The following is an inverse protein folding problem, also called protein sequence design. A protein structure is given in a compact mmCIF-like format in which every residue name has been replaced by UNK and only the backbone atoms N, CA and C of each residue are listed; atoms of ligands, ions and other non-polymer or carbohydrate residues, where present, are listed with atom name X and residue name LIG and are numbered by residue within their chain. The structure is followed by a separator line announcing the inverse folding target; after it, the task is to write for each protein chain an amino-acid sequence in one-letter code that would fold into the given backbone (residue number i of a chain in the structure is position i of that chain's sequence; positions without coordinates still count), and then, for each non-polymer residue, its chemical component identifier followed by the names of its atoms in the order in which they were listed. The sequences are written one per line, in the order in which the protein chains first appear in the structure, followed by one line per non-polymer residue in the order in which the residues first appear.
data_IF_065115918969
#
_entry.id   IF_065115918969
#
_cell.length_a   1.000
_cell.length_b   1.000
_cell.length_c   1.000
_cell.angle_alpha   90.00
_cell.angle_beta   90.00
_cell.angle_gamma   90.00
#
_symmetry.space_group_name_H-M   'P 1'
#
loop_
_entity.id
_entity.type
_entity.pdbx_description
1 polymer ?
#
# COMPACT_ATOMS: atom_id res chain seq x y z
N UNK A 1 -8.80 -59.55 23.11
CA UNK A 1 -8.83 -59.96 22.02
C UNK A 1 -9.83 -58.38 21.26
N UNK A 2 -9.78 -57.67 21.85
CA UNK A 2 -10.83 -56.27 21.47
C UNK A 2 -10.24 -55.57 20.69
N UNK A 3 -10.99 -55.44 19.15
CA UNK A 3 -10.70 -54.30 18.14
C UNK A 3 -11.10 -53.08 18.87
N UNK A 4 -9.95 -52.48 18.90
CA UNK A 4 -10.10 -51.00 19.38
C UNK A 4 -10.55 -50.18 17.72
N UNK A 5 -11.56 -50.07 17.49
CA UNK A 5 -12.42 -48.66 16.51
C UNK A 5 -12.29 -47.04 16.79
N UNK A 6 -10.75 -46.87 16.23
CA UNK A 6 -10.52 -45.59 16.68
C UNK A 6 -11.33 -44.95 14.96
N UNK A 7 -12.78 -44.11 15.89
CA UNK A 7 -13.51 -43.50 15.35
C UNK A 7 -12.38 -42.25 14.92
N UNK A 8 -12.41 -41.80 13.45
CA UNK A 8 -11.23 -40.85 13.01
C UNK A 8 -12.54 -39.47 13.59
N UNK A 9 -12.35 -38.53 14.70
CA UNK A 9 -12.83 -37.81 15.32
C UNK A 9 -12.41 -36.70 14.10
N UNK A 10 -13.03 -36.00 13.00
CA UNK A 10 -12.98 -35.42 11.86
C UNK A 10 -13.23 -33.90 12.53
N UNK A 11 -11.69 -33.49 13.01
CA UNK A 11 -11.79 -32.17 13.26
C UNK A 11 -11.52 -31.73 11.80
N UNK A 12 -12.71 -30.68 11.50
CA UNK A 12 -12.39 -29.87 10.84
C UNK A 12 -11.08 -29.20 10.73
N UNK A 13 -9.86 -29.04 10.16
CA UNK A 13 -8.80 -28.46 10.25
C UNK A 13 -9.74 -27.01 9.97
N UNK A 14 -9.63 -26.26 10.83
CA UNK A 14 -9.54 -24.53 10.47
C UNK A 14 -7.90 -24.43 10.30
N UNK A 15 -7.79 -24.34 8.90
CA UNK A 15 -6.18 -24.09 8.87
C UNK A 15 -5.35 -23.32 9.61
N UNK A 16 -5.90 -22.41 10.53
CA UNK A 16 -5.20 -21.28 11.19
C UNK A 16 -4.48 -20.51 10.38
N UNK A 17 -5.11 -19.89 9.32
CA UNK A 17 -4.73 -18.32 8.46
C UNK A 17 -5.53 -17.38 8.85
N UNK A 18 -5.08 -16.69 9.34
CA UNK A 18 -5.77 -15.10 9.36
C UNK A 18 -5.62 -13.91 8.63
N UNK A 19 -6.19 -13.57 7.70
CA UNK A 19 -6.77 -12.57 7.09
C UNK A 19 -5.33 -11.28 7.36
N UNK A 20 -4.20 -11.27 6.40
CA UNK A 20 -3.56 -9.93 6.50
C UNK A 20 -4.25 -8.54 6.77
N UNK A 21 -3.71 -7.78 7.53
CA UNK A 21 -4.10 -6.52 7.44
C UNK A 21 -3.82 -5.78 5.83
N UNK A 22 -4.87 -4.81 5.44
CA UNK A 22 -4.46 -3.94 4.24
C UNK A 22 -4.92 -5.26 3.38
N UNK A 23 -5.30 -6.02 3.13
CA UNK A 23 -4.73 -6.87 2.31
C UNK A 23 -6.48 -7.16 1.68
N UNK A 24 -6.87 -6.59 0.31
CA UNK A 24 -8.17 -6.32 -0.60
C UNK A 24 -8.32 -7.50 -0.31
N UNK A 25 -10.24 -7.33 -0.20
CA UNK A 25 -11.12 -8.51 -0.33
C UNK A 25 -10.75 -9.37 -1.76
N UNK A 26 -10.62 -8.87 -2.63
CA UNK A 26 -10.47 -9.48 -3.70
C UNK A 26 -9.55 -10.83 -3.84
N UNK A 27 -8.38 -10.15 -3.37
CA UNK A 27 -7.32 -10.88 -3.10
C UNK A 27 -7.20 -12.38 -1.87
N UNK A 28 -8.28 -11.67 -0.67
CA UNK A 28 -8.64 -12.56 0.25
C UNK A 28 -9.67 -13.65 -0.19
N UNK A 29 -10.66 -13.24 -0.49
CA UNK A 29 -11.32 -14.23 -1.73
C UNK A 29 -11.04 -15.53 -2.63
N UNK A 30 -9.79 -14.71 -3.11
CA UNK A 30 -8.96 -15.54 -3.82
C UNK A 30 -8.17 -16.72 -2.74
N UNK A 31 -7.49 -16.43 -1.98
CA UNK A 31 -6.86 -17.21 -0.59
C UNK A 31 -7.97 -18.05 -0.28
N UNK A 32 -9.21 -17.52 0.11
CA UNK A 32 -10.20 -18.33 0.59
C UNK A 32 -11.07 -19.32 -0.50
N UNK A 33 -10.93 -19.35 -1.41
CA UNK A 33 -11.16 -20.24 -2.59
C UNK A 33 -10.23 -21.38 -2.55
N UNK A 34 -8.91 -21.30 -2.55
CA UNK A 34 -8.17 -21.96 -2.82
C UNK A 34 -8.20 -22.91 -1.18
N UNK A 35 -8.81 -22.69 0.25
CA UNK A 35 -8.50 -23.26 1.19
C UNK A 35 -9.71 -24.20 1.19
N UNK A 36 -10.68 -23.38 0.64
CA UNK A 36 -11.91 -24.49 0.18
C UNK A 36 -12.51 -25.48 -0.60
N UNK A 37 -11.42 -25.53 -1.50
CA UNK A 37 -10.58 -26.66 -2.28
C UNK A 37 -10.22 -27.38 -1.57
N UNK A 38 -9.20 -27.08 -0.75
CA UNK A 38 -8.26 -28.00 -0.19
C UNK A 38 -8.98 -28.47 0.86
N UNK A 39 -9.68 -28.24 1.48
CA UNK A 39 -10.49 -28.82 2.64
C UNK A 39 -11.28 -29.73 2.01
N UNK A 40 -12.25 -29.48 0.31
CA UNK A 40 -13.12 -30.61 0.45
C UNK A 40 -12.22 -31.76 -0.49
N UNK A 41 -10.81 -31.64 -0.51
CA UNK A 41 -10.13 -33.11 -1.22
C UNK A 41 -9.36 -33.69 0.12
N UNK A 42 -9.11 -33.03 1.61
CA UNK A 42 -8.96 -33.58 2.98
C UNK A 42 -10.42 -34.91 2.91
N UNK A 43 -11.43 -33.45 2.83
CA UNK A 43 -12.64 -34.12 3.08
C UNK A 43 -12.98 -35.60 2.64
N UNK A 44 -12.73 -35.65 1.30
CA UNK A 44 -12.83 -36.74 0.84
C UNK A 44 -11.67 -37.87 0.45
N UNK A 45 -11.23 -37.84 1.18
CA UNK A 45 -9.97 -38.56 1.14
C UNK A 45 -8.65 -38.64 -0.06
N UNK A 46 -8.50 -37.29 -0.85
CA UNK A 46 -8.45 -37.62 -2.44
C UNK A 46 -6.66 -36.86 -1.93
N UNK A 47 -5.83 -37.76 -1.73
CA UNK A 47 -4.20 -37.47 -1.41
C UNK A 47 -3.94 -36.96 -2.68
N UNK A 48 -4.16 -37.07 -4.15
CA UNK A 48 -3.33 -36.57 -4.96
C UNK A 48 -3.76 -35.26 -5.32
N UNK A 49 -5.22 -35.35 -4.89
CA UNK A 49 -5.67 -33.63 -5.10
C UNK A 49 -5.65 -32.61 -3.98
N UNK A 50 -5.11 -33.36 -2.60
CA UNK A 50 -4.67 -32.77 -1.36
C UNK A 50 -3.52 -31.82 -2.11
N UNK A 51 -2.33 -32.81 -2.72
CA UNK A 51 -1.45 -32.71 -3.05
C UNK A 51 -1.05 -31.07 -4.13
N UNK A 52 -2.21 -31.65 -4.77
CA UNK A 52 -2.68 -30.07 -6.14
C UNK A 52 -2.69 -28.79 -5.40
N UNK A 53 -4.23 -29.09 -4.47
CA UNK A 53 -4.14 -27.98 -4.32
C UNK A 53 -3.59 -26.92 -2.68
N UNK A 54 -2.93 -27.88 -2.12
CA UNK A 54 -1.71 -27.05 -1.51
C UNK A 54 -0.47 -26.37 -2.21
N UNK A 55 -0.52 -26.73 -3.40
CA UNK A 55 0.52 -26.24 -4.51
C UNK A 55 -0.42 -25.07 -4.74
N UNK A 56 -1.82 -24.84 -5.26
CA UNK A 56 -2.56 -24.08 -5.47
C UNK A 56 -2.44 -22.49 -4.49
N UNK A 57 -2.89 -22.87 -3.43
CA UNK A 57 -2.36 -22.44 -2.06
C UNK A 57 -1.05 -21.69 -2.26
N UNK A 58 -0.41 -22.42 -2.31
CA UNK A 58 1.15 -21.43 -2.24
C UNK A 58 1.31 -20.97 -3.70
N UNK A 59 0.91 -21.31 -4.30
CA UNK A 59 0.89 -20.43 -5.70
C UNK A 59 -0.06 -19.06 -5.69
N UNK A 60 -1.26 -19.53 -5.19
CA UNK A 60 -1.81 -18.17 -5.25
C UNK A 60 -1.37 -17.11 -4.21
N UNK A 61 -1.23 -17.81 -3.14
CA UNK A 61 -0.33 -16.23 -2.38
C UNK A 61 0.92 -15.38 -2.91
N UNK A 62 2.03 -16.22 -3.73
CA UNK A 62 2.67 -15.84 -4.47
C UNK A 62 2.41 -15.23 -5.51
N UNK A 63 1.18 -15.30 -5.90
CA UNK A 63 0.90 -14.49 -7.85
C UNK A 63 -0.06 -12.93 -6.83
N UNK A 64 -0.63 -13.18 -5.82
CA UNK A 64 -1.18 -11.95 -4.85
C UNK A 64 0.18 -11.10 -4.69
N UNK A 65 1.42 -11.37 -4.26
CA UNK A 65 2.20 -10.95 -3.50
C UNK A 65 3.05 -9.87 -5.26
N UNK A 66 2.95 -10.86 -6.14
CA UNK A 66 4.17 -10.46 -7.11
C UNK A 66 2.64 -9.14 -7.83
N UNK A 67 1.51 -9.23 -7.78
CA UNK A 67 0.63 -8.60 -8.05
C UNK A 67 0.39 -6.98 -7.28
N UNK A 68 0.43 -7.29 -6.34
CA UNK A 68 0.47 -6.19 -5.00
C UNK A 68 1.48 -4.79 -5.30
N UNK A 69 2.85 -5.99 -6.25
CA UNK A 69 4.11 -5.38 -6.16
C UNK A 69 4.31 -4.82 -7.47
N UNK A 70 3.02 -4.43 -8.49
CA UNK A 70 3.10 -3.94 -9.83
C UNK A 70 3.61 -4.73 -10.80
N UNK A 71 4.23 -5.94 -10.68
CA UNK A 71 5.01 -6.71 -11.76
C UNK A 71 4.40 -8.38 -11.36
N UNK A 72 2.76 -8.17 -12.07
CA UNK A 72 2.33 -9.60 -12.20
C UNK A 72 3.04 -10.67 -12.61
N UNK A 73 3.25 -11.97 -12.31
CA UNK A 73 3.72 -13.40 -12.56
C UNK A 73 3.15 -13.60 -14.48
N UNK A 74 3.85 -13.63 -14.70
CA UNK A 74 3.37 -14.08 -16.58
C UNK A 74 3.21 -15.41 -16.45
N UNK A 75 2.08 -15.75 -17.62
CA UNK A 75 1.17 -16.83 -17.46
C UNK A 75 1.95 -18.04 -17.83
N UNK A 76 3.04 -18.25 -18.31
CA UNK A 76 4.18 -19.24 -18.74
C UNK A 76 4.86 -19.29 -17.57
N UNK A 77 4.90 -18.44 -16.18
CA UNK A 77 5.96 -18.48 -15.26
C UNK A 77 5.73 -19.75 -14.42
N UNK A 78 7.34 -20.42 -13.89
CA UNK A 78 6.81 -21.89 -13.43
C UNK A 78 6.65 -21.51 -11.81
N UNK A 79 6.32 -22.62 -11.67
CA UNK A 79 5.62 -22.19 -9.91
C UNK A 79 6.89 -22.01 -9.25
N UNK A 80 8.19 -22.35 -9.16
CA UNK A 80 9.41 -22.23 -8.56
C UNK A 80 9.92 -20.87 -8.79
N UNK A 81 9.96 -20.38 -10.13
CA UNK A 81 10.05 -19.09 -9.99
C UNK A 81 8.83 -17.75 -9.76
N UNK A 82 7.73 -18.59 -9.44
CA UNK A 82 6.52 -17.35 -9.03
C UNK A 82 6.69 -17.60 -7.29
N UNK A 83 6.89 -18.46 -6.88
CA UNK A 83 7.25 -18.47 -5.28
C UNK A 83 8.42 -18.14 -5.18
N UNK A 84 9.86 -18.06 -5.83
CA UNK A 84 11.03 -17.63 -5.13
C UNK A 84 10.96 -16.06 -5.60
N UNK A 85 9.93 -15.52 -6.17
CA UNK A 85 10.33 -14.10 -6.96
C UNK A 85 9.33 -13.73 -5.26
N UNK A 86 8.22 -14.33 -5.30
CA UNK A 86 7.53 -13.47 -4.19
C UNK A 86 8.10 -13.90 -2.83
N UNK A 87 8.65 -15.10 -2.44
CA UNK A 87 9.45 -14.94 -1.68
C UNK A 87 10.56 -13.70 -0.72
N UNK A 88 11.31 -13.78 -1.88
CA UNK A 88 12.45 -12.35 -2.03
C UNK A 88 11.65 -10.73 -1.79
N UNK A 89 10.41 -10.58 -2.80
CA UNK A 89 9.98 -9.37 -2.24
C UNK A 89 9.22 -9.56 -0.79
N UNK A 90 9.00 -10.46 0.01
CA UNK A 90 8.17 -10.44 1.21
C UNK A 90 9.75 -10.77 1.94
N UNK A 91 10.56 -10.97 1.81
CA UNK A 91 11.97 -11.00 2.75
C UNK A 91 12.84 -9.73 2.51
N UNK A 92 12.49 -8.74 1.92
CA UNK A 92 13.45 -7.65 1.52
C UNK A 92 12.33 -6.50 1.21
N UNK A 93 11.55 -6.69 2.74
CA UNK A 93 10.48 -5.10 2.01
C UNK A 93 11.50 -3.87 3.00
N UNK A 94 10.61 -2.38 2.04
CA UNK A 94 11.43 -1.37 2.38
C UNK A 94 10.62 -0.82 3.82
N UNK A 95 11.31 0.22 4.41
CA UNK A 95 10.28 0.51 5.46
C UNK A 95 10.96 0.37 6.93
N UNK A 96 11.79 -0.27 6.70
CA UNK A 96 12.37 -0.50 8.27
C UNK A 96 11.77 -1.58 8.89
N UNK A 97 10.96 -2.07 8.45
CA UNK A 97 10.78 -3.80 9.53
C UNK A 97 11.13 -4.80 8.71
N UNK A 98 12.58 -4.76 8.57
CA UNK A 98 13.66 -5.95 7.98
C UNK A 98 13.82 -7.37 8.56
N UNK A 99 12.53 -7.74 9.27
CA UNK A 99 12.60 -8.47 10.57
C UNK A 99 13.37 -10.01 10.27
N UNK A 100 13.12 -10.08 8.21
CA UNK A 100 13.26 -11.49 7.82
C UNK A 100 15.04 -11.40 6.72
N UNK A 101 15.08 -9.92 6.79
CA UNK A 101 16.56 -9.74 6.27
C UNK A 101 17.76 -10.14 6.82
N UNK A 102 18.60 -11.12 6.19
CA UNK A 102 20.07 -11.53 6.99
C UNK A 102 19.70 -11.77 8.52
N UNK A 103 18.66 -11.99 9.04
CA UNK A 103 18.30 -12.90 10.21
C UNK A 103 18.24 -14.48 10.01
N UNK A 104 18.65 -14.84 11.48
CA UNK A 104 18.59 -16.35 11.66
C UNK A 104 16.87 -16.97 10.79
N UNK A 105 15.66 -16.03 11.51
CA UNK A 105 14.16 -15.66 11.15
C UNK A 105 14.24 -16.01 9.52
N UNK A 106 15.37 -15.32 8.85
CA UNK A 106 14.96 -15.32 7.44
C UNK A 106 16.10 -16.63 7.00
N UNK A 107 16.70 -17.45 7.76
CA UNK A 107 16.81 -18.79 7.21
C UNK A 107 15.79 -19.41 7.33
N UNK A 108 14.94 -19.40 8.15
CA UNK A 108 13.94 -20.05 8.53
C UNK A 108 13.44 -20.06 7.40
N UNK A 109 12.81 -18.80 6.92
CA UNK A 109 11.15 -18.61 6.22
C UNK A 109 12.43 -18.95 4.48
N UNK A 110 13.49 -18.60 4.10
CA UNK A 110 14.20 -19.35 3.45
C UNK A 110 13.81 -20.97 2.91
N UNK A 111 14.49 -21.85 4.05
CA UNK A 111 14.04 -22.72 4.12
C UNK A 111 12.91 -23.59 3.87
N UNK A 112 10.98 -22.75 4.66
CA UNK A 112 10.10 -22.90 4.06
C UNK A 112 9.84 -22.63 2.97
N UNK A 113 10.58 -21.89 2.09
CA UNK A 113 9.92 -21.84 0.51
C UNK A 113 10.76 -22.65 -0.13
N UNK A 114 11.79 -23.10 0.16
CA UNK A 114 12.26 -24.28 -0.33
C UNK A 114 11.58 -25.33 -0.27
N UNK A 115 11.26 -25.84 1.12
CA UNK A 115 10.02 -26.78 0.84
C UNK A 115 8.96 -26.46 0.54
N UNK A 116 8.14 -25.25 0.00
CA UNK A 116 7.42 -25.09 -0.62
C UNK A 116 7.33 -25.03 -2.33
N UNK A 117 8.39 -25.05 -2.62
CA UNK A 117 9.13 -25.31 -3.92
C UNK A 117 8.55 -26.54 -4.43
N UNK A 118 9.28 -27.50 -3.66
CA UNK A 118 9.38 -29.17 -4.13
C UNK A 118 7.88 -29.36 -4.37
N UNK A 119 6.97 -28.84 -3.55
CA UNK A 119 5.68 -29.36 -4.15
C UNK A 119 5.13 -29.64 -5.63
N UNK A 120 5.71 -28.52 -6.83
CA UNK A 120 5.97 -28.46 -8.04
C UNK A 120 6.22 -30.03 -8.73
N UNK A 121 7.54 -30.34 -7.64
CA UNK A 121 7.64 -31.39 -8.30
C UNK A 121 7.13 -32.87 -7.85
N UNK A 122 6.43 -32.79 -6.43
CA UNK A 122 5.65 -33.44 -5.80
C UNK A 122 4.41 -33.95 -6.96
N UNK A 123 4.00 -32.65 -7.09
CA UNK A 123 2.69 -32.51 -7.39
C UNK A 123 2.63 -33.03 -9.55
N UNK A 124 3.56 -32.76 -9.62
CA UNK A 124 4.43 -33.44 -10.87
C UNK A 124 4.55 -34.57 -11.18
N UNK A 125 4.81 -35.24 -10.13
CA UNK A 125 5.16 -36.87 -9.62
C UNK A 125 3.75 -37.63 -8.70
N UNK A 126 3.04 -37.09 -8.52
CA UNK A 126 1.77 -37.81 -7.38
C UNK A 126 0.84 -37.01 -7.49
N UNK A 127 0.27 -35.82 -8.13
CA UNK A 127 -0.48 -34.86 -8.08
C UNK A 127 -1.94 -35.18 -9.29
N UNK A 128 -2.93 -34.93 -8.91
CA UNK A 128 -4.31 -34.17 -9.86
C UNK A 128 -3.47 -33.70 -11.46
N UNK A 129 -3.16 -34.72 -12.16
CA UNK A 129 -3.03 -33.83 -13.74
C UNK A 129 -3.94 -33.90 -14.11
N UNK A 130 -3.76 -33.43 -15.27
CA UNK A 130 -4.78 -33.26 -16.98
C UNK A 130 -5.05 -34.93 -17.74
N UNK A 131 -5.69 -35.82 -16.61
CA UNK A 131 -5.56 -36.98 -16.84
C UNK A 131 -4.74 -37.75 -16.97
N UNK A 132 -4.43 -38.21 -15.91
CA UNK A 132 -3.16 -39.65 -16.20
C UNK A 132 -3.54 -40.86 -16.52
N UNK A 133 -3.02 -41.15 -16.99
CA UNK A 133 -3.33 -42.90 -17.61
C UNK A 133 -3.63 -43.84 -16.15
N UNK A 134 -2.73 -43.92 -15.08
CA UNK A 134 -2.83 -44.42 -14.09
C UNK A 134 -2.84 -43.35 -12.42
N UNK A 135 -3.24 -44.02 -11.84
CA UNK A 135 -3.48 -42.92 -10.22
C UNK A 135 -2.70 -43.69 -9.41
N UNK A 136 -1.57 -42.34 -8.90
CA UNK A 136 -0.14 -42.89 -8.80
C UNK A 136 -0.76 -43.02 -7.26
N UNK A 137 -0.03 -44.07 -6.43
CA UNK A 137 0.27 -44.43 -5.03
C UNK A 137 0.83 -43.25 -4.65
N UNK A 138 0.45 -42.18 -3.66
CA UNK A 138 0.29 -41.53 -2.89
C UNK A 138 0.89 -41.90 -1.43
N UNK A 139 2.34 -42.07 -0.57
CA UNK A 139 2.27 -42.53 0.78
C UNK A 139 1.86 -40.96 1.49
N UNK A 140 0.95 -41.69 2.63
CA UNK A 140 0.24 -40.87 3.66
C UNK A 140 1.62 -39.93 3.96
N UNK A 141 2.66 -39.68 4.73
CA UNK A 141 3.64 -39.19 4.82
C UNK A 141 4.03 -38.59 3.70
N UNK A 142 3.83 -38.04 2.74
CA UNK A 142 3.86 -37.33 1.48
C UNK A 142 3.00 -36.21 1.71
N UNK A 143 1.93 -36.75 1.96
CA UNK A 143 0.60 -36.12 1.63
C UNK A 143 0.59 -35.02 3.20
N UNK A 144 1.02 -35.72 4.24
CA UNK A 144 1.25 -34.74 5.84
C UNK A 144 2.85 -33.69 5.38
N UNK A 145 4.06 -34.37 5.42
CA UNK A 145 4.84 -33.55 5.22
C UNK A 145 4.59 -31.80 3.57
N UNK A 146 3.59 -32.60 2.81
CA UNK A 146 3.41 -31.21 2.10
C UNK A 146 2.49 -30.33 2.71
N UNK A 147 1.82 -31.20 3.11
CA UNK A 147 0.50 -29.90 3.69
C UNK A 147 1.45 -29.45 4.61
N UNK A 148 2.47 -29.85 6.08
CA UNK A 148 3.42 -29.08 6.20
C UNK A 148 3.93 -27.86 6.33
N UNK A 149 4.98 -28.57 5.24
CA UNK A 149 5.67 -27.36 4.46
C UNK A 149 4.80 -26.47 4.17
N UNK A 150 3.99 -26.88 2.82
CA UNK A 150 3.14 -25.73 2.24
C UNK A 150 2.71 -24.46 3.17
N UNK A 151 1.91 -25.52 4.45
CA UNK A 151 1.14 -24.46 5.03
C UNK A 151 2.27 -23.25 5.95
N UNK A 152 3.40 -24.15 6.46
CA UNK A 152 4.42 -23.45 6.81
C UNK A 152 4.66 -21.89 5.93
N UNK A 153 4.94 -21.79 4.65
CA UNK A 153 5.41 -20.87 4.47
C UNK A 153 3.85 -20.25 3.59
N UNK A 154 2.66 -20.65 3.41
CA UNK A 154 1.46 -19.38 3.13
C UNK A 154 1.23 -19.00 4.86
N UNK A 155 1.22 -19.77 5.59
CA UNK A 155 1.19 -18.84 7.37
C UNK A 155 2.24 -17.70 7.05
N UNK A 156 3.83 -17.98 7.18
CA UNK A 156 4.64 -16.87 7.24
C UNK A 156 4.32 -15.88 5.97
N UNK A 157 4.40 -16.09 4.78
CA UNK A 157 3.94 -15.47 3.71
C UNK A 157 2.73 -14.26 3.86
N UNK A 158 1.78 -14.97 4.42
CA UNK A 158 -0.10 -14.32 4.91
C UNK A 158 0.81 -12.97 5.72
N UNK A 159 1.69 -13.70 6.77
CA UNK A 159 1.56 -12.29 8.09
C UNK A 159 2.57 -11.62 7.22
N UNK A 160 3.58 -11.90 6.38
CA UNK A 160 4.15 -10.41 5.45
C UNK A 160 3.96 -10.14 4.41
N UNK A 161 2.52 -10.38 4.17
CA UNK A 161 1.89 -9.70 2.83
C UNK A 161 1.23 -8.82 3.83
N UNK A 162 0.65 -8.70 5.00
CA UNK A 162 0.01 -7.11 5.76
C UNK A 162 1.16 -6.16 5.98
N UNK A 163 2.46 -6.41 6.32
CA UNK A 163 3.43 -4.93 6.56
C UNK A 163 3.65 -5.11 4.62
N UNK A 164 3.67 -6.26 3.74
CA UNK A 164 3.72 -5.61 2.42
C UNK A 164 3.12 -4.96 1.71
N UNK A 165 1.52 -5.06 2.18
CA UNK A 165 0.72 -3.96 1.80
C UNK A 165 0.39 -2.49 2.31
N UNK A 166 1.06 -2.75 3.37
CA UNK A 166 0.69 -1.62 4.47
C UNK A 166 1.58 -0.29 3.26
N UNK A 167 2.25 0.09 3.25
CA UNK A 167 3.01 1.05 2.84
C UNK A 167 3.03 0.90 0.89
N UNK A 168 1.88 -0.01 0.56
CA UNK A 168 1.90 0.26 -1.35
C UNK A 168 1.55 1.16 -1.89
N UNK A 169 1.81 2.07 -2.69
CA UNK A 169 1.39 3.05 -3.14
C UNK A 169 0.06 3.15 -3.78
N UNK A 170 -0.59 2.34 -4.43
CA UNK A 170 -1.94 1.89 -4.89
C UNK A 170 -2.70 1.55 -3.94
N UNK A 171 -2.39 0.87 -2.73
CA UNK A 171 -3.27 0.36 -1.60
C UNK A 171 -3.26 1.94 -0.81
N UNK A 172 -2.36 2.48 -0.59
CA UNK A 172 -2.26 3.52 0.59
C UNK A 172 -3.00 4.77 -0.42
N UNK A 173 -3.37 4.84 -1.85
CA UNK A 173 -3.18 6.10 -2.37
C UNK A 173 -4.61 5.80 -2.57
N UNK A 174 -5.97 4.35 -3.05
CA UNK A 174 -6.89 4.53 -3.06
C UNK A 174 -7.84 4.34 -1.60
N UNK A 175 -7.13 4.19 -0.03
CA UNK A 175 -7.49 3.83 1.26
C UNK A 175 -7.61 5.39 1.59
N UNK A 176 -6.97 6.87 0.62
CA UNK A 176 -6.76 8.22 1.19
C UNK A 176 -7.95 8.66 0.35
N UNK A 177 -7.73 8.47 -0.57
CA UNK A 177 -8.53 9.39 -2.16
C UNK A 177 -9.72 8.31 -3.07
N UNK A 178 -9.67 7.15 -2.67
CA UNK A 178 -10.84 6.39 -3.58
C UNK A 178 -12.41 6.63 -3.05
N UNK A 179 -13.05 5.73 -3.73
CA UNK A 179 -15.09 5.51 -3.51
C UNK A 179 -15.46 5.26 -2.22
N UNK A 180 -14.21 4.52 -1.73
CA UNK A 180 -14.53 4.06 -0.17
C UNK A 180 -13.28 4.17 1.08
N UNK A 181 -13.15 5.52 1.36
CA UNK A 181 -11.72 5.70 2.09
C UNK A 181 -12.07 5.33 3.24
N UNK A 182 -11.55 4.57 3.93
CA UNK A 182 -11.11 3.77 4.91
C UNK A 182 -11.22 5.18 6.37
N UNK A 183 -11.46 4.59 7.29
CA UNK A 183 -11.08 5.68 8.79
C UNK A 183 -10.23 5.10 9.18
N UNK A 184 -9.00 6.42 9.05
CA UNK A 184 -7.43 6.05 9.91
C UNK A 184 -7.62 6.90 11.40
N UNK A 185 -7.15 5.91 12.35
CA UNK A 185 -6.69 6.43 13.74
C UNK A 185 -5.54 6.92 13.71
N UNK A 186 -5.02 7.39 14.57
CA UNK A 186 -3.87 8.46 15.32
C UNK A 186 -2.46 7.56 14.89
N UNK A 187 -1.79 7.98 14.46
CA UNK A 187 -0.49 7.12 13.87
C UNK A 187 -0.68 6.09 12.98
N UNK A 188 -1.85 5.71 12.28
CA UNK A 188 -1.87 4.65 11.23
C UNK A 188 -1.54 5.21 9.85
N UNK A 189 -1.70 6.49 9.38
CA UNK A 189 -1.03 7.17 8.37
C UNK A 189 0.35 7.11 8.10
N UNK A 190 0.74 7.86 9.02
CA UNK A 190 2.32 8.13 9.59
C UNK A 190 3.31 6.85 9.06
N UNK A 191 2.87 5.54 10.11
CA UNK A 191 3.23 4.20 9.98
C UNK A 191 3.07 3.62 8.75
N UNK A 192 2.19 3.76 7.83
CA UNK A 192 1.87 3.60 6.22
C UNK A 192 3.09 4.39 5.37
N UNK A 193 3.23 5.85 5.96
CA UNK A 193 4.33 6.65 4.82
C UNK A 193 5.76 6.09 5.24
N UNK A 194 5.92 5.79 6.19
CA UNK A 194 6.92 4.88 6.75
C UNK A 194 7.49 3.89 6.17
N UNK A 195 6.10 3.15 5.75
CA UNK A 195 6.24 1.89 5.67
C UNK A 195 6.30 2.22 4.04
N UNK A 196 6.44 2.96 3.52
CA UNK A 196 5.67 3.14 2.07
C UNK A 196 7.47 3.46 1.82
N UNK A 197 8.52 4.20 2.31
CA UNK A 197 9.74 4.68 2.39
C UNK A 197 9.34 5.63 1.20
N UNK A 198 8.95 6.48 1.38
CA UNK A 198 9.03 7.99 0.21
C UNK A 198 10.01 7.98 -1.07
N UNK A 199 11.24 7.88 -0.14
CA UNK A 199 12.34 8.08 -0.77
C UNK A 199 12.46 7.19 -1.83
N UNK A 200 12.28 5.85 -2.13
CA UNK A 200 12.66 4.71 -2.68
C UNK A 200 11.49 4.78 -3.60
N UNK A 201 10.06 5.62 -3.63
CA UNK A 201 9.23 5.37 -4.85
C UNK A 201 9.98 6.07 -5.73
N UNK A 202 9.07 5.45 -6.69
CA UNK A 202 9.42 6.50 -8.32
C UNK A 202 8.31 7.86 -7.88
N UNK A 203 9.26 8.76 -8.89
CA UNK A 203 8.64 10.02 -8.44
C UNK A 203 6.97 10.45 -8.81
N UNK A 204 6.60 9.47 -9.15
CA UNK A 204 4.89 9.61 -9.58
C UNK A 204 4.27 8.78 -8.49
N UNK A 205 5.07 8.07 -7.95
CA UNK A 205 4.09 7.67 -6.65
C UNK A 205 4.20 8.46 -5.41
N UNK A 206 5.57 9.22 -5.17
CA UNK A 206 5.81 10.08 -4.54
C UNK A 206 4.86 11.02 -4.75
N UNK A 207 4.30 11.70 -5.54
CA UNK A 207 3.34 12.43 -6.11
C UNK A 207 1.69 12.46 -5.91
N UNK A 208 1.53 11.46 -6.39
CA UNK A 208 -0.16 10.52 -5.96
C UNK A 208 -0.09 10.35 -4.43
N UNK A 209 1.01 10.05 -3.90
CA UNK A 209 0.41 9.61 -2.47
C UNK A 209 0.50 10.87 -1.66
N UNK A 210 1.13 11.91 -2.17
CA UNK A 210 1.48 13.72 -1.78
C UNK A 210 -0.44 14.38 -1.93
N UNK A 211 -0.78 14.30 -2.85
CA UNK A 211 -2.21 14.28 -3.54
C UNK A 211 -3.48 13.66 -2.61
N UNK A 212 -3.28 12.46 -2.70
CA UNK A 212 -3.98 11.83 -1.82
C UNK A 212 -4.10 11.91 -0.47
N UNK A 213 -3.33 12.74 -0.03
CA UNK A 213 -2.78 12.88 1.34
C UNK A 213 -3.58 14.11 1.96
N UNK A 214 -3.26 15.38 0.69
CA UNK A 214 -3.34 16.76 0.80
C UNK A 214 -5.32 16.82 0.81
N UNK A 215 -6.24 15.75 -0.19
CA UNK A 215 -7.55 15.77 -0.60
C UNK A 215 -7.82 15.35 0.51
N UNK A 216 -7.28 14.18 1.17
CA UNK A 216 -7.84 13.47 2.56
C UNK A 216 -7.81 14.56 3.60
N UNK A 217 -7.37 15.43 3.49
CA UNK A 217 -6.95 16.12 4.95
C UNK A 217 -7.63 17.94 4.92
N UNK A 218 -7.66 17.99 3.50
CA UNK A 218 -8.95 19.14 2.85
C UNK A 218 -10.04 19.06 3.11
N UNK A 219 -11.03 17.82 3.00
CA UNK A 219 -11.38 17.14 3.08
C UNK A 219 -12.19 17.22 4.83
N UNK A 220 -11.32 17.61 5.64
CA UNK A 220 -11.47 17.78 7.12
C UNK A 220 -11.42 16.18 8.16
N UNK A 221 -10.07 15.67 7.09
CA UNK A 221 -9.72 13.99 8.34
C UNK A 221 -8.33 14.96 9.26
N UNK A 222 -8.99 15.55 10.41
CA UNK A 222 -7.66 15.86 10.92
C UNK A 222 -6.73 14.82 11.52
N UNK A 223 -7.02 13.36 11.56
CA UNK A 223 -5.69 12.70 11.99
C UNK A 223 -4.99 12.40 10.71
N UNK A 224 -5.12 12.93 8.98
CA UNK A 224 -4.79 12.53 8.02
C UNK A 224 -3.68 13.94 8.01
N UNK A 225 -4.34 15.04 8.27
CA UNK A 225 -3.37 16.32 8.34
C UNK A 225 -2.07 16.24 9.69
N UNK A 226 -2.80 16.02 10.64
CA UNK A 226 -1.51 15.36 11.67
C UNK A 226 -0.51 14.53 11.23
N UNK A 227 -1.28 13.48 10.54
CA UNK A 227 0.33 12.43 10.56
C UNK A 227 0.75 12.47 9.22
N UNK A 228 0.47 13.44 8.20
CA UNK A 228 0.74 12.90 6.80
C UNK A 228 1.14 14.86 6.24
N UNK A 229 0.62 15.78 6.97
CA UNK A 229 0.97 16.60 6.44
C UNK A 229 1.90 17.46 7.51
N UNK A 230 1.40 17.66 8.44
CA UNK A 230 2.33 18.61 10.09
C UNK A 230 3.66 17.89 10.25
N UNK A 231 4.27 16.82 9.92
CA UNK A 231 5.45 16.57 10.06
C UNK A 231 6.48 16.77 9.12
N UNK A 232 5.47 17.19 7.21
CA UNK A 232 6.35 17.37 5.94
C UNK A 232 6.45 18.88 6.37
N UNK A 233 5.10 20.04 6.80
CA UNK A 233 5.70 21.52 7.12
C UNK A 233 6.66 21.71 8.11
N UNK A 234 7.10 20.78 8.70
CA UNK A 234 7.79 21.23 9.91
C UNK A 234 9.34 20.59 9.89
N UNK A 235 9.97 19.96 8.79
CA UNK A 235 10.74 19.56 8.44
C UNK A 235 11.50 20.22 7.18
N UNK A 236 12.73 20.17 6.66
CA UNK A 236 13.07 20.50 5.59
C UNK A 236 13.91 19.66 4.92
N UNK A 237 14.06 18.20 5.54
CA UNK A 237 14.31 17.06 4.95
C UNK A 237 13.91 16.69 3.70
N UNK A 238 14.49 16.57 2.59
CA UNK A 238 14.00 16.23 1.34
C UNK A 238 14.11 14.67 1.19
N UNK A 239 14.98 14.25 1.71
CA UNK A 239 14.82 12.28 1.76
C UNK A 239 13.65 11.78 2.57
N UNK A 240 13.58 12.36 3.95
CA UNK A 240 12.26 11.92 4.49
C UNK A 240 10.77 12.82 3.76
N UNK A 241 10.76 13.45 3.13
CA UNK A 241 9.56 14.47 2.47
C UNK A 241 9.95 14.43 1.29
N UNK A 242 10.40 13.76 0.27
CA UNK A 242 10.61 13.99 -1.19
C UNK A 242 10.01 15.27 -2.15
N UNK A 243 10.51 15.61 -2.84
CA UNK A 243 9.98 16.93 -3.58
C UNK A 243 8.76 16.66 -4.58
N UNK A 244 8.32 15.33 -5.20
CA UNK A 244 7.17 15.02 -5.96
C UNK A 244 6.03 14.87 -4.55
N UNK A 245 5.80 14.26 -3.35
CA UNK A 245 5.35 14.45 -2.40
C UNK A 245 5.44 15.88 -2.20
N UNK A 246 5.77 16.61 -1.46
CA UNK A 246 5.30 18.31 -1.43
C UNK A 246 4.65 18.45 -2.60
N UNK A 247 4.88 18.53 -3.56
CA UNK A 247 3.94 18.96 -4.30
C UNK A 247 2.97 18.45 -4.52
N UNK A 248 2.66 17.00 -4.78
CA UNK A 248 1.63 16.45 -4.42
C UNK A 248 0.64 17.14 -3.35
N UNK A 249 1.34 17.22 -2.37
CA UNK A 249 0.77 17.70 -1.03
C UNK A 249 0.02 18.82 -1.28
N UNK A 250 0.57 19.97 -1.85
CA UNK A 250 0.11 21.02 -2.15
C UNK A 250 -1.24 20.95 -3.29
N UNK A 251 -0.65 20.23 -4.36
CA UNK A 251 -1.52 20.39 -5.01
C UNK A 251 -2.97 19.37 -4.71
N UNK A 252 -3.20 18.66 -3.96
CA UNK A 252 -4.16 17.97 -2.89
C UNK A 252 -4.98 18.81 -1.79
N UNK A 253 -4.02 19.75 -1.34
CA UNK A 253 -4.44 20.53 -0.52
C UNK A 253 -5.41 21.92 -1.08
N UNK A 254 -5.46 22.06 -2.17
CA UNK A 254 -5.96 23.47 -3.21
C UNK A 254 -6.69 23.34 -3.86
N UNK A 255 -6.90 21.20 -4.40
CA UNK A 255 -7.89 20.93 -5.16
C UNK A 255 -8.63 19.48 -5.56
N UNK A 256 -9.37 19.33 -5.42
CA UNK A 256 -10.40 18.22 -5.27
C UNK A 256 -10.11 17.24 -6.63
N UNK A 257 -10.68 16.07 -6.21
CA UNK A 257 -10.45 15.03 -7.70
C UNK A 257 -10.65 15.78 -9.11
N UNK A 258 -11.66 16.40 -8.68
CA UNK A 258 -11.85 16.91 -10.19
C UNK A 258 -11.51 18.20 -11.19
N UNK A 259 -10.47 18.65 -10.01
CA UNK A 259 -9.61 20.13 -10.36
C UNK A 259 -10.19 21.23 -9.77
N UNK A 260 -11.52 20.66 -9.11
CA UNK A 260 -11.95 22.32 -8.14
C UNK A 260 -11.16 22.52 -7.16
N UNK A 261 -11.02 23.95 -7.28
CA UNK A 261 -10.34 25.21 -5.78
C UNK A 261 -11.08 24.42 -4.82
N UNK A 262 -10.42 23.66 -3.35
CA UNK A 262 -10.68 23.63 -2.28
C UNK A 262 -9.56 24.74 -1.88
N UNK A 263 -9.04 25.27 -1.41
CA UNK A 263 -7.84 26.26 -1.23
C UNK A 263 -8.76 26.60 -0.06
N UNK A 264 -8.15 27.07 1.11
CA UNK A 264 -8.69 27.70 2.28
C UNK A 264 -7.53 28.51 2.81
N UNK A 265 -7.32 29.82 3.44
CA UNK A 265 -6.47 30.84 4.02
C UNK A 265 -5.18 29.63 4.81
N UNK A 266 -5.94 28.91 5.62
CA UNK A 266 -4.83 27.83 6.36
C UNK A 266 -4.04 26.80 5.36
N UNK A 267 -5.27 26.74 4.61
CA UNK A 267 -4.27 25.44 3.47
C UNK A 267 -3.54 26.26 2.81
N UNK A 268 -3.28 28.00 2.23
CA UNK A 268 -2.27 28.35 1.60
C UNK A 268 -1.14 28.67 2.26
N UNK A 269 -0.81 28.83 3.70
CA UNK A 269 -0.32 28.97 4.61
C UNK A 269 0.53 27.67 4.57
N UNK A 270 -0.21 26.67 4.65
CA UNK A 270 0.47 24.88 5.07
C UNK A 270 0.71 24.78 3.75
N UNK A 271 0.21 24.65 2.51
CA UNK A 271 0.50 24.50 1.48
C UNK A 271 2.34 25.46 1.44
N UNK A 272 2.55 26.58 1.61
CA UNK A 272 3.79 27.42 1.68
C UNK A 272 5.10 26.86 2.24
N UNK A 273 4.26 26.32 3.65
CA UNK A 273 5.19 25.76 4.46
C UNK A 273 5.82 24.54 3.73
N UNK A 274 5.05 24.07 3.01
CA UNK A 274 5.45 22.16 2.53
C UNK A 274 6.96 22.77 1.27
N UNK A 275 6.84 24.09 0.97
CA UNK A 275 7.29 24.40 -0.45
C UNK A 275 8.61 24.96 0.11
N UNK A 276 8.42 25.11 1.01
CA UNK A 276 10.12 25.84 1.96
C UNK A 276 11.28 25.11 1.85
N UNK A 277 11.61 24.05 1.85
CA UNK A 277 12.38 23.62 1.41
C UNK A 277 12.87 23.36 -0.02
N UNK A 278 11.80 24.24 -0.81
CA UNK A 278 11.98 23.58 -2.46
C UNK A 278 12.58 24.90 -3.19
N UNK A 279 13.30 25.16 -4.03
CA UNK A 279 14.12 26.14 -4.42
C UNK A 279 13.67 26.05 -6.17
N UNK A 280 13.24 25.25 -6.37
CA UNK A 280 12.40 25.29 -7.86
C UNK A 280 10.74 24.75 -8.25
N UNK A 281 10.28 25.28 -7.66
CA UNK A 281 8.80 25.23 -7.39
C UNK A 281 7.83 26.29 -8.47
N UNK A 282 8.56 27.02 -8.70
CA UNK A 282 7.96 28.76 -9.21
C UNK A 282 7.08 28.10 -9.87
N UNK A 283 7.42 27.25 -11.30
CA UNK A 283 6.67 26.75 -12.30
C UNK A 283 5.53 26.37 -11.85
N UNK A 284 5.40 25.34 -11.15
CA UNK A 284 4.19 24.65 -10.46
C UNK A 284 3.01 25.15 -9.68
N UNK A 285 3.76 26.60 -8.85
CA UNK A 285 3.19 27.37 -7.93
C UNK A 285 2.22 28.40 -8.94
N UNK A 286 2.89 29.01 -10.21
CA UNK A 286 2.42 29.85 -11.02
C UNK A 286 1.58 29.04 -11.34
N UNK A 287 1.43 27.98 -12.25
CA UNK A 287 0.53 27.30 -12.63
C UNK A 287 -0.54 26.79 -11.52
N UNK A 288 -0.95 26.97 -10.31
CA UNK A 288 -1.71 26.40 -9.11
C UNK A 288 -2.64 27.51 -9.30
N UNK A 289 -1.40 28.89 -8.92
CA UNK A 289 -2.19 30.06 -8.37
C UNK A 289 -3.07 30.89 -9.86
N UNK A 290 -2.67 30.65 -11.18
CA UNK A 290 -3.27 31.24 -12.14
C UNK A 290 -4.41 30.27 -12.40
N UNK A 291 -4.54 29.04 -12.05
CA UNK A 291 -5.66 28.12 -11.89
C UNK A 291 -6.65 28.73 -11.11
N UNK A 292 -6.35 28.79 -9.83
CA UNK A 292 -6.63 29.65 -8.79
C UNK A 292 -7.41 30.88 -8.97
N UNK A 293 -6.45 31.63 -9.73
CA UNK A 293 -7.01 32.97 -9.95
C UNK A 293 -8.36 32.69 -10.81
N UNK A 294 -8.37 31.93 -12.10
CA UNK A 294 -9.31 31.90 -13.24
C UNK A 294 -10.76 31.25 -12.38
N UNK A 295 -10.21 30.52 -10.97
CA UNK A 295 -12.11 29.79 -10.34
C UNK A 295 -12.58 31.11 -9.44
N UNK A 296 -11.74 32.29 -9.78
CA UNK A 296 -12.48 32.95 -8.54
C UNK A 296 -12.84 34.24 -9.55
N UNK A 297 -12.80 34.24 -11.27
CA UNK A 297 -12.90 34.99 -11.67
C UNK A 297 -14.46 35.33 -11.76
N UNK A 298 -15.04 36.44 -11.77
CA UNK A 298 -16.62 37.02 -11.58
C UNK A 298 -17.24 36.38 -10.39
N UNK A 299 -16.80 36.01 -9.18
CA UNK A 299 -17.03 35.29 -7.88
C UNK A 299 -17.11 36.87 -7.34
N UNK A 300 -18.46 36.62 -6.14
CA UNK A 300 -18.45 38.21 -5.23
C UNK A 300 -17.34 37.77 -4.51
N UNK A 301 -17.07 39.14 -3.89
CA UNK A 301 -15.72 39.27 -2.62
C UNK A 301 -16.54 38.65 -1.47
N UNK A 302 -15.79 37.47 -1.02
CA UNK A 302 -15.74 36.94 0.66
C UNK A 302 -15.72 38.28 1.54
N UNK A 303 -16.98 37.68 2.39
CA UNK A 303 -16.71 38.97 3.79
C UNK A 303 -14.85 38.87 4.13
N UNK A 304 -14.87 40.19 4.55
CA UNK A 304 -14.01 40.41 5.73
C UNK A 304 -13.73 39.85 6.49
N UNK A 305 -12.25 38.57 6.52
CA UNK A 305 -12.53 38.18 8.24
C UNK A 305 -10.45 38.32 8.28
N UNK A 306 -10.24 39.11 9.61
CA UNK A 306 -9.25 38.79 10.45
C UNK A 306 -8.18 37.84 9.88
N UNK A 307 -8.45 36.62 10.52
CA UNK A 307 -7.61 35.82 10.32
C UNK A 307 -7.00 35.27 8.95
N UNK A 308 -8.20 35.78 7.89
CA UNK A 308 -7.54 35.23 6.35
C UNK A 308 -6.93 36.25 6.03
N UNK A 309 -6.83 37.54 6.19
CA UNK A 309 -6.27 38.85 5.94
C UNK A 309 -4.89 38.84 6.74
N UNK A 310 -4.56 37.99 7.96
CA UNK A 310 -3.25 37.57 8.63
C UNK A 310 -2.49 36.73 7.78
N UNK A 311 -3.40 35.59 6.95
CA UNK A 311 -2.50 35.06 6.15
C UNK A 311 -1.93 35.59 5.16
N UNK A 312 -2.74 36.84 4.33
CA UNK A 312 -2.84 37.44 3.47
C UNK A 312 -1.32 38.23 3.77
N UNK A 313 -1.45 38.54 4.86
CA UNK A 313 -0.36 39.87 4.93
C UNK A 313 1.37 39.06 4.96
N UNK A 314 0.83 37.27 5.99
CA UNK A 314 1.94 37.06 5.86
C UNK A 314 2.67 36.13 4.57
N UNK A 315 2.03 35.77 4.10
CA UNK A 315 1.77 35.54 2.26
C UNK A 315 2.87 36.44 1.77
N UNK A 316 1.87 37.69 1.69
CA UNK A 316 2.98 38.85 1.04
C UNK A 316 4.52 39.19 1.58
N UNK A 317 4.56 39.28 2.74
CA UNK A 317 6.13 39.30 3.49
C UNK A 317 7.14 38.20 2.86
N UNK A 318 6.50 36.80 2.49
CA UNK A 318 7.31 35.78 1.71
C UNK A 318 7.84 35.98 0.54
N UNK A 319 7.66 36.83 0.03
CA UNK A 319 7.60 37.14 -1.53
C UNK A 319 9.29 37.60 -1.25
N UNK A 320 9.89 38.09 -0.28
CA UNK A 320 11.38 38.58 -0.12
C UNK A 320 11.80 37.74 0.68
N UNK A 321 11.26 36.49 0.49
CA UNK A 321 12.07 34.91 1.74
C UNK A 321 12.52 33.97 0.57
N UNK A 322 11.30 34.36 -0.78
CA UNK A 322 11.32 32.89 -1.56
C UNK A 322 12.24 33.50 -2.80
N UNK A 323 12.37 32.90 -3.83
CA UNK A 323 12.92 32.95 -5.22
C UNK A 323 12.35 34.19 -5.78
N UNK A 324 13.18 35.14 -6.40
CA UNK A 324 12.31 36.42 -7.01
C UNK A 324 11.55 36.58 -8.05
N UNK A 325 11.65 35.02 -8.57
CA UNK A 325 10.86 34.35 -9.72
C UNK A 325 9.06 33.91 -9.13
N UNK A 326 9.26 33.47 -7.75
CA UNK A 326 8.06 33.56 -6.98
C UNK A 326 7.33 35.01 -6.68
N UNK A 327 7.73 35.61 -6.93
CA UNK A 327 7.55 37.19 -6.02
C UNK A 327 6.18 37.79 -6.69
N UNK A 328 5.45 37.66 -7.66
CA UNK A 328 4.93 38.21 -8.23
C UNK A 328 3.16 37.16 -8.10
N UNK A 329 3.41 35.58 -8.00
CA UNK A 329 2.88 35.10 -8.13
C UNK A 329 2.03 34.86 -6.38
N UNK A 330 3.37 34.94 -5.73
CA UNK A 330 2.70 34.78 -3.74
C UNK A 330 2.10 36.17 -3.73
N UNK A 331 2.47 37.55 -4.15
CA UNK A 331 1.20 38.83 -4.43
C UNK A 331 -0.17 37.91 -5.04
N UNK A 332 -0.14 37.84 -6.28
CA UNK A 332 -1.58 37.23 -6.42
C UNK A 332 -2.33 36.18 -5.18
N UNK A 333 -1.18 35.52 -5.25
CA UNK A 333 -2.13 34.51 -4.09
C UNK A 333 -2.06 35.15 -2.48
N UNK A 334 -1.87 35.80 -2.54
CA UNK A 334 -2.19 36.88 -0.99
C UNK A 334 -3.34 37.56 -0.93
N UNK A 335 -3.20 38.02 -2.62
CA UNK A 335 -4.38 38.65 -2.86
C UNK A 335 -6.13 38.06 -3.33
N UNK A 336 -5.73 37.00 -3.75
CA UNK A 336 -6.49 35.54 -3.59
C UNK A 336 -7.18 35.07 -2.45
N UNK A 337 -6.17 35.02 -1.14
CA UNK A 337 -6.59 34.55 -0.38
C UNK A 337 -7.34 35.61 0.49
N UNK A 338 -6.82 37.07 0.57
CA UNK A 338 -7.71 38.31 0.72
C UNK A 338 -7.24 39.25 -0.27
N UNK A 339 -8.99 39.62 -0.26
CA UNK A 339 -8.93 40.89 -1.59
C UNK A 339 -8.88 42.40 -0.97
N UNK A 340 -8.42 42.67 0.58
CA UNK A 340 -8.81 43.77 1.12
C UNK A 340 -7.45 43.73 1.60
N UNK A 341 -7.73 46.09 1.26
CA UNK A 341 -5.95 45.96 1.35
C UNK A 341 -5.75 47.31 2.34
N UNK A 342 -5.96 46.74 3.34
CA UNK A 342 -5.72 47.70 4.91
C UNK A 342 -5.23 46.42 5.83
#
# INVERSE_FOLDING_TARGET
MELFSYACAVITPAWDVERPPYLRDQYWAAVSIEFNRLERSVGAGDDAQVLSDIKCIVECVAKIAMEINGTPAASNASFDSVVNTAHSLLKGQAGGVELANESVLGQMATQASRIARNLGDIRNGFGGGHGRAHVPRVPEEMVRLALDGGLLWVRWALRRLGYFTEGRPDALIEDLAGDSPVVFYSGDLRRRLEAANLASLEPQHQRAIGVAVGQRSARGTFVVHRDGVEPCLKSDNLVAWPREYRLGLVNGLWFDNDGNVTMTATSARDALLVLDPLADCAVELDAWVNHISRAFEGQPMPAWDQGTFDVSQWISARAHERPEEESAVLSSLAHLVSPYPF
#
